data_IF_559018954554
#
_entry.id   IF_559018954554
#
_cell.length_a   1.000
_cell.length_b   1.000
_cell.length_c   1.000
_cell.angle_alpha   90.00
_cell.angle_beta   90.00
_cell.angle_gamma   90.00
#
_symmetry.space_group_name_H-M   'P 1'
#
loop_
_entity.id
_entity.type
_entity.pdbx_description
1 polymer ?
#
# COMPACT_ATOMS: atom_id res chain seq x y z
N UNK A 1 -0.31 18.57 16.23
CA UNK A 1 -0.43 16.74 15.76
C UNK A 1 0.16 15.89 15.73
N UNK A 2 0.30 15.26 17.28
CA UNK A 2 1.81 14.24 17.39
C UNK A 2 2.28 13.34 15.89
N UNK A 3 1.04 12.91 15.60
CA UNK A 3 1.12 11.56 14.45
C UNK A 3 1.49 12.39 13.44
N UNK A 4 1.88 13.71 13.03
CA UNK A 4 2.40 14.16 11.48
C UNK A 4 3.75 14.24 12.28
N UNK A 5 3.89 14.90 13.27
CA UNK A 5 5.51 15.24 13.76
C UNK A 5 6.25 13.50 13.81
N UNK A 6 5.39 12.59 14.51
CA UNK A 6 6.21 10.97 14.71
C UNK A 6 6.31 10.40 12.79
N UNK A 7 5.54 11.02 11.64
CA UNK A 7 5.89 10.55 10.50
C UNK A 7 6.76 11.64 9.71
N UNK A 8 6.90 12.89 10.24
CA UNK A 8 7.68 13.92 9.40
C UNK A 8 7.21 14.36 8.25
N UNK A 9 5.68 14.58 8.47
CA UNK A 9 5.17 15.04 7.08
C UNK A 9 4.45 16.22 7.50
N UNK A 10 4.46 16.87 6.10
CA UNK A 10 2.95 18.20 6.09
C UNK A 10 1.78 17.53 6.03
N UNK A 11 0.65 18.12 6.94
CA UNK A 11 -1.13 17.40 5.94
C UNK A 11 -0.98 16.83 4.95
N UNK A 12 -0.57 17.66 4.06
CA UNK A 12 -1.21 17.63 2.30
C UNK A 12 0.00 16.12 2.26
N UNK A 13 1.09 16.29 2.59
CA UNK A 13 1.62 14.93 1.88
C UNK A 13 1.84 13.84 3.07
N UNK A 14 1.09 13.37 3.83
CA UNK A 14 0.32 12.51 4.85
C UNK A 14 -0.94 12.38 4.35
N UNK A 15 -2.01 12.99 3.87
CA UNK A 15 -3.04 12.93 3.16
C UNK A 15 -3.10 12.66 1.67
N UNK A 16 -1.63 12.67 1.07
CA UNK A 16 -1.56 12.27 -0.09
C UNK A 16 -1.34 10.65 0.12
N UNK A 17 -0.01 10.67 1.38
CA UNK A 17 0.47 8.99 1.41
C UNK A 17 -1.02 8.30 1.82
N UNK A 18 -1.39 8.66 2.51
CA UNK A 18 -2.54 7.96 3.00
C UNK A 18 -3.62 7.05 2.43
N UNK A 19 -4.22 8.39 1.21
CA UNK A 19 -5.00 7.78 -0.12
C UNK A 19 -4.60 7.07 -0.60
N UNK A 20 -3.06 7.15 -0.84
CA UNK A 20 -2.12 6.29 -2.09
C UNK A 20 -2.32 4.83 -1.69
N UNK A 21 -2.01 4.97 0.06
CA UNK A 21 -2.48 3.47 0.62
C UNK A 21 -3.42 2.98 0.45
N UNK A 22 -4.87 3.70 0.66
CA UNK A 22 -6.23 3.04 0.45
C UNK A 22 -6.43 2.57 -0.82
N UNK A 23 -5.71 3.19 -2.08
CA UNK A 23 -6.19 2.58 -3.08
C UNK A 23 -5.22 1.11 -3.87
N UNK A 24 -4.05 1.49 -3.27
CA UNK A 24 -3.17 0.13 -3.03
C UNK A 24 -3.40 -0.84 -2.44
N UNK A 25 -4.22 -0.75 -1.24
CA UNK A 25 -4.57 -1.61 -0.61
C UNK A 25 -5.81 -2.55 -1.15
N UNK A 26 -6.70 -1.73 -1.39
CA UNK A 26 -8.23 -1.92 -2.42
C UNK A 26 -8.14 -2.79 -3.16
N UNK A 27 -6.95 -2.04 -4.28
CA UNK A 27 -6.39 -3.17 -5.39
C UNK A 27 -5.42 -4.06 -5.18
N UNK A 28 -5.08 -4.58 -4.18
CA UNK A 28 -4.48 -5.49 -3.72
C UNK A 28 -5.21 -6.23 -3.06
N UNK A 29 -6.12 -5.76 -2.44
CA UNK A 29 -7.31 -7.07 -1.77
C UNK A 29 -7.92 -7.69 -2.76
N UNK A 30 -8.52 -6.80 -4.02
CA UNK A 30 -9.02 -7.15 -5.00
C UNK A 30 -8.51 -8.60 -5.75
N UNK A 31 -6.98 -8.29 -6.13
CA UNK A 31 -6.00 -9.18 -6.41
C UNK A 31 -5.55 -10.57 -5.57
N UNK A 32 -5.66 -9.75 -4.23
CA UNK A 32 -5.67 -11.69 -3.35
C UNK A 32 -7.04 -12.22 -3.20
N UNK A 33 -8.34 -11.64 -3.58
CA UNK A 33 -9.36 -12.51 -3.77
C UNK A 33 -9.32 -13.43 -4.68
N UNK A 34 -8.81 -12.42 -5.88
CA UNK A 34 -8.72 -13.46 -7.63
C UNK A 34 -7.30 -14.06 -7.13
N UNK A 35 -6.34 -14.30 -6.37
CA UNK A 35 -5.58 -15.00 -6.49
C UNK A 35 -6.00 -16.62 -5.66
N UNK A 36 -6.97 -16.09 -4.36
CA UNK A 36 -7.62 -17.14 -3.93
C UNK A 36 -8.41 -18.12 -4.82
N UNK A 37 -8.77 -17.56 -6.24
CA UNK A 37 -9.27 -18.58 -6.81
C UNK A 37 -8.87 -18.94 -8.04
N UNK A 38 -8.03 -18.14 -8.42
CA UNK A 38 -7.14 -18.57 -9.47
C UNK A 38 -5.61 -18.51 -9.33
N UNK A 39 -5.02 -19.31 -8.15
CA UNK A 39 -3.58 -18.71 -7.72
C UNK A 39 -2.63 -18.62 -8.68
N UNK A 40 -2.83 -18.99 -10.19
CA UNK A 40 -1.80 -19.19 -11.36
C UNK A 40 -1.91 -17.63 -11.87
N UNK A 41 -2.88 -17.08 -11.56
CA UNK A 41 -3.25 -15.71 -12.58
C UNK A 41 -2.12 -14.59 -12.10
N UNK A 42 -1.45 -14.44 -10.83
CA UNK A 42 -1.22 -13.64 -9.65
C UNK A 42 -0.78 -14.34 -8.86
N UNK A 43 0.58 -14.92 -9.08
CA UNK A 43 1.61 -15.40 -8.01
C UNK A 43 1.95 -14.20 -6.77
N UNK A 44 2.15 -13.03 -7.23
CA UNK A 44 2.85 -12.31 -6.77
C UNK A 44 1.86 -11.18 -6.38
N UNK A 45 0.73 -11.67 -6.45
CA UNK A 45 -0.51 -10.39 -5.60
C UNK A 45 0.18 -9.73 -4.38
N UNK A 46 0.13 -10.93 -3.21
CA UNK A 46 0.68 -9.67 -1.97
C UNK A 46 1.97 -9.48 -2.06
N UNK A 47 2.92 -10.12 -2.04
CA UNK A 47 4.33 -9.28 -2.05
C UNK A 47 4.00 -8.22 -3.03
N UNK A 48 3.46 -7.94 -4.51
CA UNK A 48 3.32 -6.78 -5.12
C UNK A 48 3.10 -5.47 -4.17
N UNK A 49 1.63 -6.18 -3.37
CA UNK A 49 1.02 -5.11 -2.90
C UNK A 49 1.60 -4.64 -1.45
N UNK A 50 2.39 -5.33 -0.80
CA UNK A 50 2.96 -4.99 0.80
C UNK A 50 4.54 -4.26 0.29
N UNK A 51 5.01 -4.35 -1.00
CA UNK A 51 6.09 -3.76 -1.66
C UNK A 51 6.06 -1.86 -2.12
N UNK A 52 4.67 -1.98 -2.45
CA UNK A 52 4.10 -0.91 -3.43
C UNK A 52 3.68 0.45 -1.84
N UNK A 53 3.10 -0.28 -0.86
CA UNK A 53 2.91 0.07 0.38
C UNK A 53 3.92 0.69 0.68
N UNK A 54 4.85 -0.03 0.84
CA UNK A 54 6.48 0.06 1.72
C UNK A 54 6.86 1.35 1.17
N UNK A 55 7.05 1.28 -0.24
CA UNK A 55 7.70 2.24 -1.23
C UNK A 55 7.06 3.39 -0.64
N UNK A 56 5.59 3.96 -0.38
CA UNK A 56 4.73 4.89 -0.29
C UNK A 56 5.22 5.60 0.93
N UNK A 57 5.20 4.53 1.95
CA UNK A 57 6.09 5.10 3.21
C UNK A 57 7.00 5.23 3.19
N UNK A 58 8.19 5.52 2.27
CA UNK A 58 10.00 5.91 2.32
C UNK A 58 10.06 4.53 2.19
N UNK A 59 10.73 3.28 2.28
CA UNK A 59 11.03 2.13 2.65
C UNK A 59 11.82 1.93 0.71
N UNK A 60 13.19 1.45 1.47
CA UNK A 60 13.61 0.99 -0.25
C UNK A 60 13.91 -0.41 -0.11
N UNK A 61 13.37 -1.04 0.72
CA UNK A 61 13.57 -2.76 0.82
C UNK A 61 12.43 -4.01 -0.14
#
# INVERSE_FOLDING_TARGET
MGHLEDVNMTWFAHLRTAWGMAIVFFIGSVRLLVHGILPFVDDKAGQTTVANVRKRMGHND
#
